data_IF_284781353730
#
_entry.id   IF_284781353730
#
_cell.length_a   1.000
_cell.length_b   1.000
_cell.length_c   1.000
_cell.angle_alpha   90.00
_cell.angle_beta   90.00
_cell.angle_gamma   90.00
#
_symmetry.space_group_name_H-M   'P 1'
#
loop_
_entity.id
_entity.type
_entity.pdbx_description
1 polymer ?
#
# COMPACT_ATOMS: atom_id res chain seq x y z
N UNK A 1 -20.14 -61.03 15.83
CA UNK A 1 -21.79 -61.62 15.74
C UNK A 1 -21.33 -62.60 16.10
N UNK A 2 -22.26 -63.24 16.70
CA UNK A 2 -23.24 -64.34 17.60
C UNK A 2 -24.61 -64.28 17.66
N UNK A 3 -25.78 -64.96 17.40
CA UNK A 3 -26.97 -65.05 17.70
C UNK A 3 -27.47 -66.02 18.65
N UNK A 4 -28.26 -65.30 19.72
CA UNK A 4 -29.05 -66.67 20.78
C UNK A 4 -30.45 -66.53 20.45
N UNK A 5 -30.84 -67.14 19.99
CA UNK A 5 -32.56 -67.62 20.58
C UNK A 5 -32.91 -68.50 21.31
N UNK A 6 -33.90 -68.34 22.16
CA UNK A 6 -34.72 -69.11 23.41
C UNK A 6 -36.15 -68.75 23.24
N UNK A 7 -37.42 -68.92 22.72
CA UNK A 7 -38.02 -70.24 23.10
C UNK A 7 -39.24 -70.31 24.12
N UNK A 8 -40.23 -70.14 23.95
CA UNK A 8 -41.13 -70.47 24.61
C UNK A 8 -41.69 -70.40 26.37
N UNK A 9 -42.54 -70.07 26.96
CA UNK A 9 -43.41 -70.61 27.71
C UNK A 9 -45.16 -70.51 27.48
N UNK A 10 -46.08 -71.30 27.67
CA UNK A 10 -47.70 -71.67 27.56
C UNK A 10 -47.65 -71.19 28.87
N UNK A 11 -48.52 -70.68 29.36
CA UNK A 11 -50.44 -71.13 30.39
C UNK A 11 -51.47 -70.13 30.26
N UNK A 12 -52.49 -70.89 29.49
CA UNK A 12 -53.21 -70.59 29.48
C UNK A 12 -54.67 -71.11 30.58
N UNK A 13 -55.30 -69.80 31.13
CA UNK A 13 -56.13 -70.07 32.14
C UNK A 13 -57.32 -71.07 31.70
N UNK A 14 -57.59 -71.74 32.55
CA UNK A 14 -58.63 -72.42 32.38
C UNK A 14 -59.86 -71.92 33.44
N UNK A 15 -61.17 -71.81 33.09
CA UNK A 15 -62.11 -71.14 33.83
C UNK A 15 -63.33 -71.98 32.97
N UNK A 16 -63.96 -73.01 34.16
CA UNK A 16 -65.06 -73.78 33.89
C UNK A 16 -66.61 -73.25 33.33
N UNK A 17 -66.79 -74.68 32.81
CA UNK A 17 -68.38 -74.55 31.43
C UNK A 17 -69.79 -74.54 32.87
N UNK A 18 -70.45 -73.85 32.27
CA UNK A 18 -71.46 -73.84 32.78
C UNK A 18 -73.47 -74.51 31.62
N UNK A 19 -73.60 -75.44 31.80
CA UNK A 19 -74.33 -75.89 30.79
C UNK A 19 -75.77 -76.60 31.18
N UNK A 20 -76.96 -76.16 31.02
CA UNK A 20 -77.63 -76.78 30.02
C UNK A 20 -78.38 -76.03 29.09
N UNK A 21 -78.20 -76.87 27.91
CA UNK A 21 -79.81 -77.76 27.64
C UNK A 21 -80.47 -77.26 26.65
N UNK A 22 -81.02 -77.33 25.04
CA UNK A 22 -81.99 -78.03 24.69
C UNK A 22 -82.12 -77.36 22.92
N UNK A 23 -82.30 -77.42 22.25
CA UNK A 23 -82.34 -77.44 20.65
C UNK A 23 -82.05 -78.17 19.58
N UNK A 24 -82.27 -78.85 19.40
CA UNK A 24 -82.39 -79.71 17.89
C UNK A 24 -82.89 -78.88 16.59
N UNK A 25 -82.31 -78.05 16.44
CA UNK A 25 -82.35 -77.47 14.62
C UNK A 25 -81.71 -77.51 13.82
N UNK A 26 -82.10 -78.11 12.79
CA UNK A 26 -81.02 -78.30 11.42
C UNK A 26 -80.25 -77.64 11.11
N UNK A 27 -79.24 -78.08 10.74
CA UNK A 27 -77.83 -77.58 9.92
C UNK A 27 -78.46 -76.39 9.17
N UNK A 28 -78.29 -75.25 9.13
CA UNK A 28 -78.34 -74.50 7.99
C UNK A 28 -77.65 -74.57 6.69
N UNK A 29 -78.61 -74.72 5.55
CA UNK A 29 -77.55 -75.10 3.85
C UNK A 29 -76.66 -73.68 3.42
N UNK A 30 -75.71 -74.50 2.71
CA UNK A 30 -74.54 -73.16 2.65
C UNK A 30 -75.28 -72.37 2.08
N UNK A 31 -74.35 -71.04 2.62
CA UNK A 31 -74.78 -69.41 1.85
C UNK A 31 -74.71 -69.18 0.93
N UNK A 32 -75.91 -68.72 0.24
CA UNK A 32 -76.10 -68.74 -1.24
C UNK A 32 -74.80 -66.91 -1.85
N UNK A 33 -73.92 -67.68 -3.08
CA UNK A 33 -73.25 -66.90 -3.26
C UNK A 33 -73.81 -65.39 -3.80
N UNK A 34 -72.10 -64.97 -2.50
CA UNK A 34 -72.49 -63.12 -2.98
C UNK A 34 -72.75 -62.66 -4.33
N UNK A 35 -73.94 -61.42 -4.31
CA UNK A 35 -74.24 -60.97 -5.96
C UNK A 35 -72.62 -60.00 -6.20
N UNK A 36 -72.67 -59.99 -7.03
CA UNK A 36 -71.43 -58.69 -8.00
C UNK A 36 -71.63 -57.61 -7.30
N UNK A 37 -70.50 -56.55 -7.00
CA UNK A 37 -70.75 -55.52 -6.03
C UNK A 37 -71.23 -54.83 -7.79
N UNK A 38 -71.96 -53.66 -7.67
CA UNK A 38 -72.46 -52.90 -9.08
C UNK A 38 -71.25 -51.82 -9.53
N UNK A 39 -71.17 -51.34 -10.89
CA UNK A 39 -70.32 -50.43 -11.08
C UNK A 39 -70.28 -49.45 -10.10
N UNK A 40 -68.97 -49.08 -10.23
CA UNK A 40 -68.54 -47.44 -9.72
C UNK A 40 -69.19 -46.23 -10.05
N UNK A 41 -69.78 -45.41 -9.86
CA UNK A 41 -70.37 -44.08 -9.84
C UNK A 41 -69.48 -43.27 -10.51
N UNK A 42 -70.29 -42.78 -11.63
CA UNK A 42 -69.55 -41.83 -12.48
C UNK A 42 -68.17 -40.66 -11.13
N UNK A 43 -67.19 -40.16 -11.83
CA UNK A 43 -66.17 -39.65 -11.19
C UNK A 43 -66.71 -38.23 -11.28
N UNK A 44 -66.87 -37.33 -10.11
CA UNK A 44 -67.33 -35.96 -9.58
C UNK A 44 -66.41 -35.42 -10.64
N UNK A 45 -67.32 -33.96 -11.01
CA UNK A 45 -66.74 -32.77 -11.88
C UNK A 45 -65.12 -32.52 -10.68
N UNK A 46 -64.36 -32.47 -12.31
CA UNK A 46 -62.88 -31.74 -11.49
C UNK A 46 -62.94 -30.62 -11.05
N UNK A 47 -62.38 -30.26 -9.66
CA UNK A 47 -62.27 -29.33 -9.08
C UNK A 47 -61.51 -27.80 -10.16
N UNK A 48 -61.80 -27.26 -9.68
CA UNK A 48 -61.64 -25.56 -10.25
C UNK A 48 -59.80 -25.75 -10.40
N UNK A 49 -59.54 -25.54 -11.61
CA UNK A 49 -57.72 -25.35 -12.18
C UNK A 49 -57.67 -23.90 -10.51
N UNK A 50 -56.13 -24.62 -10.14
CA UNK A 50 -55.42 -24.01 -9.40
C UNK A 50 -54.79 -22.49 -9.78
N UNK A 51 -54.83 -21.74 -9.01
CA UNK A 51 -54.33 -20.35 -9.46
C UNK A 51 -53.01 -20.89 -10.67
N UNK A 52 -52.74 -19.95 -11.70
CA UNK A 52 -51.43 -20.17 -12.49
C UNK A 52 -50.64 -19.78 -12.09
N UNK A 53 -49.57 -20.96 -11.73
CA UNK A 53 -48.15 -20.66 -10.72
C UNK A 53 -47.04 -19.56 -11.85
N UNK A 54 -46.96 -18.78 -11.19
CA UNK A 54 -46.10 -17.27 -12.13
C UNK A 54 -45.02 -17.73 -11.52
N UNK A 55 -43.60 -18.02 -12.30
CA UNK A 55 -42.45 -18.05 -11.56
C UNK A 55 -41.70 -16.87 -11.89
N UNK A 56 -42.41 -15.76 -11.64
CA UNK A 56 -41.55 -14.76 -11.67
C UNK A 56 -42.22 -13.84 -10.53
N UNK A 57 -41.19 -13.64 -9.72
CA UNK A 57 -41.59 -12.38 -8.23
C UNK A 57 -42.59 -12.94 -7.04
N UNK A 58 -42.01 -13.87 -6.17
CA UNK A 58 -42.62 -14.79 -4.95
C UNK A 58 -42.57 -13.02 -3.58
N UNK A 59 -41.77 -12.20 -4.52
CA UNK A 59 -41.32 -10.93 -2.98
C UNK A 59 -41.81 -9.76 -4.06
N UNK A 60 -42.50 -8.74 -3.22
CA UNK A 60 -42.72 -7.69 -3.30
C UNK A 60 -41.50 -6.40 -3.44
N UNK A 61 -41.12 -5.76 -4.38
CA UNK A 61 -40.38 -4.99 -4.26
C UNK A 61 -39.87 -4.02 -2.75
N UNK A 62 -39.17 -3.78 -2.62
CA UNK A 62 -38.23 -3.39 -0.72
C UNK A 62 -38.50 -4.25 0.27
N UNK A 63 -39.33 -5.32 0.03
CA UNK A 63 -39.92 -6.78 0.88
C UNK A 63 -38.68 -7.07 1.62
N UNK A 64 -37.80 -7.11 1.37
CA UNK A 64 -36.86 -7.59 2.03
C UNK A 64 -35.91 -6.53 2.61
N UNK A 65 -36.28 -6.45 3.79
CA UNK A 65 -35.31 -5.28 4.45
C UNK A 65 -34.22 -6.18 5.77
N UNK A 66 -33.10 -5.47 6.15
CA UNK A 66 -32.13 -5.79 7.22
C UNK A 66 -33.04 -6.37 8.06
N UNK A 67 -34.07 -6.21 8.93
CA UNK A 67 -34.66 -7.31 10.00
C UNK A 67 -34.72 -8.93 9.40
N UNK A 68 -34.92 -8.89 8.22
CA UNK A 68 -35.24 -9.84 7.29
C UNK A 68 -34.18 -10.80 7.29
N UNK A 69 -33.31 -10.53 7.51
CA UNK A 69 -31.72 -11.16 6.69
C UNK A 69 -31.16 -11.21 8.05
N UNK A 70 -31.02 -12.75 8.61
CA UNK A 70 -30.29 -12.91 9.73
C UNK A 70 -28.93 -13.02 9.42
N UNK A 71 -27.80 -12.54 10.72
CA UNK A 71 -26.39 -12.15 10.52
C UNK A 71 -25.35 -13.44 9.73
N UNK A 72 -24.97 -13.18 8.87
CA UNK A 72 -24.18 -14.02 7.79
C UNK A 72 -24.87 -14.63 6.80
N UNK A 73 -26.75 -14.42 6.63
CA UNK A 73 -27.59 -14.67 5.65
C UNK A 73 -26.78 -14.83 4.36
N UNK A 74 -26.04 -13.26 4.12
CA UNK A 74 -25.33 -12.89 2.92
C UNK A 74 -23.54 -12.99 2.85
N UNK A 75 -23.55 -14.19 2.70
CA UNK A 75 -21.94 -14.29 2.65
C UNK A 75 -21.26 -14.00 1.22
N UNK A 76 -20.03 -13.81 0.71
CA UNK A 76 -19.45 -13.63 -0.25
C UNK A 76 -19.61 -14.28 -1.54
N UNK A 77 -19.65 -15.80 -1.40
CA UNK A 77 -20.75 -17.20 -2.39
C UNK A 77 -21.76 -16.81 -2.66
N UNK A 78 -22.45 -15.62 -2.08
CA UNK A 78 -24.11 -15.58 -2.73
C UNK A 78 -24.10 -13.97 -3.13
N UNK A 79 -22.77 -13.39 -3.64
CA UNK A 79 -23.02 -12.65 -4.09
C UNK A 79 -22.02 -12.33 -5.24
N UNK A 80 -22.50 -12.35 -6.61
CA UNK A 80 -21.76 -12.49 -8.27
C UNK A 80 -20.51 -11.30 -8.08
N UNK A 81 -19.29 -12.05 -8.52
CA UNK A 81 -18.49 -11.27 -8.32
C UNK A 81 -17.92 -10.23 -9.38
N UNK A 82 -17.92 -8.84 -9.47
CA UNK A 82 -17.63 -7.99 -9.86
C UNK A 82 -18.93 -7.11 -10.10
N UNK A 83 -20.59 -7.43 -8.74
CA UNK A 83 -21.73 -6.60 -9.54
C UNK A 83 -21.45 -5.03 -8.40
N UNK A 84 -20.62 -5.17 -7.04
CA UNK A 84 -20.72 -4.46 -6.17
C UNK A 84 -19.73 -3.36 -6.78
N UNK A 85 -20.22 -2.64 -7.30
CA UNK A 85 -20.32 -1.00 -7.85
C UNK A 85 -19.21 -0.03 -7.02
N UNK A 86 -18.98 1.24 -6.63
CA UNK A 86 -18.80 2.98 -6.30
C UNK A 86 -19.39 2.56 -5.71
N UNK A 87 -20.87 2.92 -6.35
CA UNK A 87 -22.41 3.54 -5.96
C UNK A 87 -22.63 2.73 -5.01
N UNK A 88 -22.16 1.43 -4.61
CA UNK A 88 -23.03 0.55 -3.46
C UNK A 88 -21.98 0.71 -2.20
N UNK A 89 -21.40 0.91 -2.41
CA UNK A 89 -20.19 1.61 -1.36
C UNK A 89 -20.03 2.97 -0.60
N UNK A 90 -20.70 3.03 0.55
CA UNK A 90 -21.00 4.41 1.33
C UNK A 90 -19.11 5.10 1.46
N UNK A 91 -19.10 6.10 1.19
CA UNK A 91 -17.89 7.14 1.30
C UNK A 91 -17.21 6.92 2.80
N UNK A 92 -16.18 6.44 2.83
CA UNK A 92 -15.14 6.40 4.03
C UNK A 92 -15.50 5.05 4.93
N UNK A 93 -16.32 3.97 4.69
CA UNK A 93 -16.48 3.17 4.73
C UNK A 93 -15.68 1.88 4.56
N UNK A 94 -14.54 1.92 3.93
CA UNK A 94 -13.91 0.51 3.78
C UNK A 94 -12.23 1.59 4.80
N UNK A 95 -12.07 0.86 6.00
CA UNK A 95 -10.53 1.00 6.58
C UNK A 95 -9.28 0.48 6.50
N UNK A 96 -8.05 0.65 6.78
CA UNK A 96 -7.24 0.42 6.43
C UNK A 96 -7.12 -1.13 6.62
N UNK A 97 -7.52 -1.92 7.63
CA UNK A 97 -7.97 -3.51 8.00
C UNK A 97 -8.11 -3.91 6.70
N UNK A 98 -9.91 -2.99 6.00
CA UNK A 98 -10.39 -4.43 5.23
C UNK A 98 -9.40 -4.62 4.30
N UNK A 99 -8.09 -3.77 4.07
CA UNK A 99 -7.40 -3.50 2.82
C UNK A 99 -6.23 -5.01 2.85
N UNK A 100 -6.21 -5.93 2.73
CA UNK A 100 -5.21 -7.01 2.39
C UNK A 100 -3.88 -6.03 2.17
N UNK A 101 -2.81 -6.59 2.78
CA UNK A 101 -1.32 -6.30 2.69
C UNK A 101 -0.97 -6.42 0.97
N UNK A 102 -0.73 -5.97 0.27
CA UNK A 102 -0.37 -5.87 -1.02
C UNK A 102 -1.57 -5.83 -1.83
N UNK A 103 -2.91 -5.50 -1.46
CA UNK A 103 -4.10 -5.37 -2.57
C UNK A 103 -4.28 -4.07 -3.29
N UNK A 104 -3.42 -3.40 -2.82
CA UNK A 104 -2.64 -1.83 -3.64
C UNK A 104 -2.14 -1.92 -4.28
N UNK A 105 -1.83 -2.59 -5.85
CA UNK A 105 -0.56 -2.08 -6.32
C UNK A 105 -0.65 -1.10 -7.69
N UNK A 106 0.02 -1.15 -8.48
CA UNK A 106 0.53 0.17 -9.21
C UNK A 106 -1.05 0.53 -10.46
N UNK A 107 -1.52 -0.81 -10.40
CA UNK A 107 -2.65 -0.58 -10.98
C UNK A 107 -3.95 -0.19 -10.62
N UNK A 108 -3.60 -0.22 -9.64
CA UNK A 108 -5.13 0.46 -8.41
C UNK A 108 -4.81 2.10 -8.31
N UNK A 109 -3.45 2.24 -8.50
CA UNK A 109 -2.62 3.70 -8.45
C UNK A 109 -3.37 4.49 -10.06
N UNK A 110 -4.16 5.30 -9.92
CA UNK A 110 -4.06 6.30 -11.56
C UNK A 110 -2.49 7.09 -11.36
N UNK A 111 -2.61 7.63 -12.22
CA UNK A 111 -1.46 8.68 -12.60
C UNK A 111 -1.61 9.36 -11.62
N UNK A 112 -0.53 10.23 -11.50
CA UNK A 112 -0.79 11.65 -10.22
C UNK A 112 -1.61 11.08 -8.71
N UNK A 113 -1.86 9.67 -8.71
CA UNK A 113 -3.23 9.26 -7.43
C UNK A 113 -1.97 9.88 -6.01
N UNK A 114 -0.77 9.73 -6.07
CA UNK A 114 0.01 10.15 -4.71
C UNK A 114 1.04 11.19 -5.30
N UNK A 115 0.16 12.43 -4.83
CA UNK A 115 0.95 13.94 -4.81
C UNK A 115 1.79 14.27 -3.68
N UNK A 116 2.24 15.30 -3.24
CA UNK A 116 3.23 15.73 -2.61
C UNK A 116 2.62 16.02 -1.45
N UNK A 117 1.11 16.28 -1.40
CA UNK A 117 0.39 16.46 -0.45
C UNK A 117 0.02 15.08 0.47
N UNK A 118 0.25 14.16 -0.50
CA UNK A 118 0.00 13.13 0.30
C UNK A 118 1.10 12.14 0.70
N UNK A 119 2.60 12.50 1.24
CA UNK A 119 3.53 12.39 1.02
C UNK A 119 3.83 13.68 2.57
N UNK A 120 3.93 12.98 3.62
CA UNK A 120 4.85 13.36 5.19
C UNK A 120 6.08 14.23 4.90
N UNK A 121 5.87 15.40 5.17
CA UNK A 121 7.20 15.50 5.11
C UNK A 121 8.47 14.90 6.01
N UNK A 122 9.68 15.02 5.19
CA UNK A 122 10.70 14.23 5.51
C UNK A 122 10.75 12.55 5.70
N UNK A 123 9.08 11.66 5.13
CA UNK A 123 9.69 10.71 5.37
C UNK A 123 10.17 9.65 3.88
N UNK A 124 10.53 10.31 3.12
CA UNK A 124 11.77 9.50 2.06
C UNK A 124 12.43 9.50 2.59
N UNK A 125 12.82 8.02 2.76
CA UNK A 125 14.59 7.82 3.32
C UNK A 125 15.22 6.90 2.07
N UNK A 126 16.52 7.04 2.09
CA UNK A 126 17.27 6.68 1.52
C UNK A 126 17.16 5.22 0.91
N UNK A 127 16.30 4.44 1.42
CA UNK A 127 16.20 3.23 1.23
C UNK A 127 14.95 3.31 0.13
N UNK A 128 13.95 3.99 0.10
CA UNK A 128 13.43 4.16 -0.85
C UNK A 128 13.45 4.65 -2.25
N UNK A 129 14.61 5.33 -2.43
CA UNK A 129 15.45 5.89 -3.44
C UNK A 129 16.20 4.86 -3.83
N UNK A 130 16.10 4.00 -5.57
CA UNK A 130 16.47 3.08 -5.59
C UNK A 130 17.83 3.71 -6.30
N UNK A 131 19.25 2.75 -6.18
CA UNK A 131 20.29 3.37 -6.47
C UNK A 131 20.74 3.68 -7.56
N UNK A 132 19.94 3.33 -8.60
CA UNK A 132 19.72 3.77 -10.31
C UNK A 132 18.82 4.66 -10.53
N UNK A 133 18.33 5.39 -9.58
CA UNK A 133 17.50 6.81 -9.66
C UNK A 133 18.20 7.98 -10.58
N UNK A 134 17.41 7.96 -11.45
CA UNK A 134 17.84 9.33 -12.37
C UNK A 134 17.03 10.93 -11.77
N UNK A 135 17.90 11.23 -10.84
CA UNK A 135 16.81 12.64 -10.01
C UNK A 135 17.74 13.59 -10.26
N UNK A 136 17.39 14.22 -11.14
CA UNK A 136 17.69 15.61 -12.06
C UNK A 136 18.22 16.69 -10.91
N UNK A 137 19.00 17.03 -10.68
CA UNK A 137 19.45 18.16 -9.37
C UNK A 137 18.99 19.38 -9.52
N UNK A 138 17.96 19.88 -10.17
CA UNK A 138 16.86 21.27 -10.28
C UNK A 138 15.88 20.14 -9.41
N UNK A 139 15.70 19.80 -9.16
CA UNK A 139 14.71 18.67 -8.35
C UNK A 139 14.95 18.38 -6.74
N UNK A 140 16.35 18.77 -6.65
CA UNK A 140 16.97 19.19 -4.76
C UNK A 140 17.03 19.85 -4.45
N UNK A 141 16.35 20.61 -3.70
CA UNK A 141 16.55 21.89 -3.40
C UNK A 141 18.25 21.95 -2.81
N UNK A 142 18.77 23.35 -3.22
CA UNK A 142 20.08 23.93 -3.13
C UNK A 142 20.46 23.57 -2.11
N UNK A 143 19.78 23.11 -0.91
CA UNK A 143 20.52 22.91 0.52
C UNK A 143 21.37 21.55 0.35
N UNK A 144 22.03 21.49 -0.54
CA UNK A 144 23.11 20.92 -1.11
C UNK A 144 24.29 21.01 -0.74
N UNK A 145 24.10 21.99 0.18
CA UNK A 145 25.97 22.59 0.85
C UNK A 145 27.19 22.19 0.92
N UNK A 146 26.73 20.21 1.41
CA UNK A 146 28.03 19.48 1.06
C UNK A 146 28.01 18.88 0.17
N UNK A 147 27.07 18.77 -0.85
CA UNK A 147 26.91 17.84 -1.96
C UNK A 147 26.52 17.96 -3.62
N UNK A 148 27.40 19.27 -3.60
CA UNK A 148 27.62 19.75 -5.62
C UNK A 148 29.04 19.58 -5.48
N UNK A 149 29.49 18.56 -5.10
CA UNK A 149 30.72 17.48 -5.90
C UNK A 149 31.52 15.73 -5.20
N UNK A 150 30.63 15.48 -6.25
CA UNK A 150 30.38 13.59 -5.84
C UNK A 150 31.74 13.53 -5.08
N UNK A 151 31.47 12.39 -4.56
CA UNK A 151 32.55 11.43 -4.54
C UNK A 151 33.82 11.80 -4.21
N UNK A 152 34.28 12.84 -3.10
CA UNK A 152 35.32 13.27 -2.68
C UNK A 152 35.44 12.98 -0.93
N UNK A 153 35.81 11.60 -0.85
CA UNK A 153 35.68 10.95 0.13
C UNK A 153 36.17 11.96 1.67
N UNK A 154 35.31 12.15 2.41
CA UNK A 154 35.67 13.22 3.32
C UNK A 154 35.66 14.69 3.44
N UNK A 155 35.74 15.28 2.12
CA UNK A 155 35.83 16.61 1.92
C UNK A 155 34.35 17.56 1.56
N UNK A 156 34.43 18.56 2.69
CA UNK A 156 33.35 19.49 1.99
C UNK A 156 33.38 20.60 1.16
N UNK A 157 32.94 21.02 0.24
CA UNK A 157 33.66 21.89 -1.06
C UNK A 157 33.17 23.10 -0.78
N UNK A 158 33.54 24.25 -0.31
CA UNK A 158 33.40 25.46 -0.28
C UNK A 158 33.58 26.60 -1.39
N UNK A 159 32.84 27.31 -2.26
CA UNK A 159 33.09 28.69 -2.80
C UNK A 159 33.05 29.83 -2.26
N UNK A 160 33.79 30.61 -1.90
CA UNK A 160 34.02 32.27 -1.66
C UNK A 160 34.16 32.49 -3.01
N UNK A 161 33.22 33.74 -2.95
CA UNK A 161 34.12 34.97 -3.96
C UNK A 161 34.03 36.28 -3.12
N UNK A 162 35.00 36.53 -3.45
CA UNK A 162 35.81 37.49 -2.31
C UNK A 162 36.48 38.68 -3.11
N UNK A 163 36.39 39.90 -3.32
CA UNK A 163 37.19 41.22 -3.69
C UNK A 163 38.74 40.63 -3.32
N UNK A 164 39.94 41.07 -4.30
CA UNK A 164 40.91 41.02 -3.64
C UNK A 164 41.30 42.47 -4.30
N UNK A 165 42.31 42.89 -4.01
CA UNK A 165 43.29 43.91 -4.20
C UNK A 165 44.51 43.68 -3.70
N UNK A 166 45.13 43.09 -4.88
CA UNK A 166 47.03 42.85 -4.41
C UNK A 166 47.57 44.29 -4.42
N UNK A 167 48.37 44.51 -3.04
CA UNK A 167 49.68 45.20 -3.28
C UNK A 167 50.35 45.52 -4.57
N UNK A 168 51.14 46.33 -4.74
CA UNK A 168 52.08 46.00 -5.52
C UNK A 168 53.15 45.80 -5.01
N UNK A 169 53.69 45.01 -6.15
CA UNK A 169 54.70 43.81 -5.97
C UNK A 169 55.81 44.01 -6.82
N UNK A 170 57.31 44.83 -6.15
CA UNK A 170 58.45 45.43 -7.03
C UNK A 170 58.69 44.55 -8.28
N UNK A 171 59.86 44.96 -9.31
CA UNK A 171 60.14 44.31 -10.37
C UNK A 171 61.08 43.20 -9.48
N UNK A 172 60.71 42.13 -10.51
CA UNK A 172 61.79 40.75 -10.51
C UNK A 172 61.82 40.13 -8.85
N UNK A 173 60.52 40.70 -8.16
CA UNK A 173 60.42 40.03 -7.11
C UNK A 173 58.94 39.26 -6.39
N UNK A 174 58.80 38.54 -5.45
CA UNK A 174 57.97 37.39 -5.21
C UNK A 174 57.87 38.45 -3.87
N UNK A 175 56.23 38.16 -3.54
CA UNK A 175 55.82 38.98 -2.25
C UNK A 175 54.68 37.91 -1.74
N UNK A 176 54.91 37.87 -0.61
CA UNK A 176 53.48 37.26 0.14
C UNK A 176 52.42 38.35 0.82
N UNK A 177 51.21 38.15 0.52
CA UNK A 177 49.98 39.18 1.01
C UNK A 177 49.49 37.95 1.38
N UNK A 178 48.42 38.49 2.24
CA UNK A 178 46.89 37.85 3.22
C UNK A 178 46.24 38.88 3.27
N UNK A 179 45.35 37.94 2.52
CA UNK A 179 43.92 38.48 2.59
C UNK A 179 42.46 37.79 3.68
N UNK A 180 41.80 38.21 3.82
CA UNK A 180 40.33 38.09 4.66
C UNK A 180 39.57 37.17 4.04
N UNK A 181 39.46 36.03 4.20
CA UNK A 181 38.28 35.29 3.58
C UNK A 181 37.24 34.52 4.41
N UNK A 182 36.19 34.85 5.19
CA UNK A 182 35.82 34.21 6.34
C UNK A 182 34.77 32.82 6.20
N UNK A 183 35.36 32.37 6.44
CA UNK A 183 35.26 30.55 6.87
C UNK A 183 36.21 29.55 6.45
N UNK A 184 37.24 30.28 5.99
CA UNK A 184 38.44 29.25 5.73
C UNK A 184 38.99 28.61 7.29
N UNK A 185 39.18 27.83 7.06
CA UNK A 185 39.93 26.41 8.53
C UNK A 185 40.69 26.53 8.28
N UNK A 186 42.23 26.57 8.94
CA UNK A 186 43.43 26.06 8.70
C UNK A 186 43.72 24.49 7.90
N UNK A 187 42.46 24.06 7.85
CA UNK A 187 42.55 22.80 7.34
C UNK A 187 42.12 22.57 5.79
N UNK A 188 41.98 23.54 5.65
CA UNK A 188 41.03 23.68 4.22
C UNK A 188 42.53 23.74 2.98
N UNK A 189 41.77 22.99 2.31
CA UNK A 189 42.89 22.97 1.10
C UNK A 189 42.24 24.07 -0.19
N UNK A 190 42.76 24.48 -0.52
CA UNK A 190 42.62 26.14 -1.57
C UNK A 190 42.89 26.35 -2.67
N UNK A 191 41.95 26.30 -3.68
CA UNK A 191 42.38 26.99 -5.21
C UNK A 191 41.89 28.06 -5.08
N UNK A 192 42.57 29.18 -6.39
CA UNK A 192 42.22 30.07 -6.66
C UNK A 192 42.25 30.38 -7.66
N UNK A 193 40.70 31.26 -8.30
CA UNK A 193 40.62 31.75 -9.65
C UNK A 193 40.75 33.37 -9.44
N UNK A 194 41.89 33.74 -9.56
CA UNK A 194 42.44 35.32 -9.93
C UNK A 194 41.43 36.11 -10.57
N UNK A 195 40.60 35.63 -11.56
CA UNK A 195 39.80 36.38 -12.47
C UNK A 195 41.01 36.96 -13.60
N UNK A 196 40.85 37.89 -13.68
CA UNK A 196 41.74 38.92 -14.57
C UNK A 196 42.63 39.76 -14.01
N UNK A 197 43.52 39.07 -13.59
CA UNK A 197 44.90 39.33 -12.95
C UNK A 197 46.39 39.57 -14.02
N UNK A 198 46.68 40.61 -13.60
CA UNK A 198 47.77 40.86 -14.40
C UNK A 198 49.52 40.71 -13.43
N UNK A 199 49.49 40.03 -12.16
CA UNK A 199 49.84 39.64 -11.52
C UNK A 199 50.49 38.23 -10.85
N UNK A 200 51.53 37.41 -11.48
CA UNK A 200 51.47 35.98 -11.65
C UNK A 200 50.94 35.46 -10.00
N UNK A 201 50.69 34.44 -10.00
CA UNK A 201 50.39 33.60 -8.39
C UNK A 201 51.05 32.60 -8.80
N UNK A 202 51.90 32.42 -7.18
CA UNK A 202 52.68 31.13 -7.37
C UNK A 202 52.75 30.18 -6.25
N UNK A 203 52.13 30.71 -5.58
CA UNK A 203 51.16 29.78 -3.90
C UNK A 203 50.28 30.14 -3.79
N UNK A 204 49.42 29.22 -2.94
CA UNK A 204 48.35 29.54 -1.88
C UNK A 204 48.31 28.51 -0.69
N UNK A 205 47.88 28.92 0.25
CA UNK A 205 47.49 28.24 1.77
C UNK A 205 46.47 29.42 2.18
N UNK A 206 46.19 28.44 3.49
CA UNK A 206 45.22 29.16 4.49
C UNK A 206 46.42 29.29 5.65
N UNK A 207 46.97 30.63 5.69
CA UNK A 207 48.02 30.87 6.60
C UNK A 207 47.39 31.00 8.54
N UNK A 208 46.11 31.46 8.62
CA UNK A 208 45.30 31.24 9.49
C UNK A 208 43.45 30.93 9.24
N UNK A 209 43.12 30.62 10.17
CA UNK A 209 41.40 30.86 10.45
C UNK A 209 41.80 32.07 9.39
N UNK A 210 40.20 32.46 8.63
CA UNK A 210 39.53 33.00 7.58
C UNK A 210 40.49 34.30 7.28
N UNK A 211 42.29 33.76 6.85
CA UNK A 211 43.33 33.83 6.54
C UNK A 211 43.80 32.72 4.77
N UNK A 212 43.26 33.79 3.89
CA UNK A 212 44.46 33.56 2.86
C UNK A 212 45.91 33.94 2.70
N UNK A 213 46.95 33.09 2.23
CA UNK A 213 47.67 33.44 1.95
C UNK A 213 48.21 32.75 0.60
N UNK A 214 48.29 34.61 -0.12
CA UNK A 214 48.71 34.01 -1.85
C UNK A 214 50.44 34.89 -1.55
N UNK A 215 51.25 34.26 -2.21
CA UNK A 215 52.39 34.52 -2.93
C UNK A 215 52.17 34.89 -4.51
N UNK A 216 52.78 36.12 -4.34
CA UNK A 216 52.44 36.78 -5.60
C UNK A 216 53.69 36.49 -6.54
N UNK A 217 54.23 36.73 -8.01
CA UNK A 217 55.04 36.53 -8.41
C UNK A 217 54.84 37.93 -9.72
N UNK A 218 56.37 38.48 -9.55
CA UNK A 218 56.63 39.61 -10.90
C UNK A 218 57.97 39.53 -11.39
N UNK A 219 58.02 38.35 -12.34
CA UNK A 219 59.10 38.66 -13.07
C UNK A 219 59.61 39.65 -14.56
N UNK A 220 58.89 41.11 -14.48
CA UNK A 220 58.67 41.97 -15.00
C UNK A 220 60.01 43.09 -14.19
N UNK A 221 60.05 43.88 -15.24
CA UNK A 221 61.39 44.88 -14.88
C UNK A 221 60.52 45.73 -14.29
N UNK A 222 59.69 45.79 -14.30
CA UNK A 222 58.82 47.38 -13.29
C UNK A 222 57.96 46.47 -12.16
N UNK A 223 57.52 47.45 -11.34
CA UNK A 223 56.82 46.98 -10.50
C UNK A 223 55.69 47.39 -11.31
N UNK A 224 54.57 45.99 -10.66
CA UNK A 224 52.87 45.49 -10.78
C UNK A 224 52.54 46.38 -10.04
N UNK A 225 50.95 46.52 -10.33
CA UNK A 225 49.99 47.15 -9.43
C UNK A 225 48.87 46.43 -10.21
N UNK A 226 48.18 45.06 -9.46
CA UNK A 226 47.36 44.30 -9.84
C UNK A 226 45.86 45.21 -9.61
N UNK A 227 44.60 45.99 -10.26
CA UNK A 227 43.42 46.11 -9.94
C UNK A 227 42.81 45.19 -9.21
N UNK A 228 41.94 45.35 -8.47
CA UNK A 228 41.15 44.96 -7.52
C UNK A 228 40.00 44.21 -8.43
N UNK A 229 40.21 42.86 -7.59
CA UNK A 229 39.24 42.31 -8.69
C UNK A 229 38.26 41.38 -8.04
N UNK A 230 37.55 40.46 -8.30
CA UNK A 230 36.36 39.61 -7.59
C UNK A 230 37.07 37.92 -7.91
N UNK A 231 37.58 37.79 -6.96
CA UNK A 231 38.25 36.26 -6.73
C UNK A 231 37.35 34.59 -6.41
N UNK A 232 37.26 34.01 -6.84
CA UNK A 232 36.37 32.40 -6.75
C UNK A 232 37.69 31.82 -6.02
N UNK A 233 37.22 31.43 -4.61
CA UNK A 233 37.72 30.65 -4.00
C UNK A 233 37.77 29.22 -3.52
N UNK A 234 38.19 28.10 -3.69
CA UNK A 234 37.22 27.26 -3.47
C UNK A 234 38.41 26.13 -2.43
N UNK A 235 37.50 25.91 -1.25
CA UNK A 235 38.08 25.12 -0.31
C UNK A 235 37.59 23.85 -0.02
N UNK A 236 38.26 23.03 0.02
CA UNK A 236 38.10 21.53 0.70
C UNK A 236 38.48 21.29 1.97
N UNK A 237 37.19 20.77 2.90
CA UNK A 237 37.66 21.00 4.40
C UNK A 237 37.35 19.46 4.94
N UNK A 238 38.24 18.88 4.93
CA UNK A 238 38.37 17.36 5.63
C UNK A 238 37.50 17.20 6.91
#
# INVERSE_FOLDING_TARGET
MKPLAKVFIVVTLVALLVVPVMGCEGVPGPAGSQGLQGPAGPAGPAGSPGPPGGEEGLLLDGSVTSVKLATGAVTSAKIKDGTIVAADIAANTIAAGDIATGAVDTAELAADAVTSAKIDDLTIANADISATAAIAGSKISPDVTNAIVGDTAGYTVTIYSETIDPASVAAATVAAETFTVTGLTTTDIVFVNPGVNTIGVAGVRVSAANTLEVIFVNPTASAIDAASSTWEIVALTP
#
